data_IF_786848941391
#
_entry.id   IF_786848941391
#
_cell.length_a   1.000
_cell.length_b   1.000
_cell.length_c   1.000
_cell.angle_alpha   90.00
_cell.angle_beta   90.00
_cell.angle_gamma   90.00
#
_symmetry.space_group_name_H-M   'P 1'
#
loop_
_entity.id
_entity.type
_entity.pdbx_description
1 polymer ?
#
# COMPACT_ATOMS: atom_id res chain seq x y z
N UNK A 1 -12.38 8.20 0.48
CA UNK A 1 -11.26 8.20 -0.38
C UNK A 1 -9.74 9.37 0.05
N UNK A 2 -9.18 9.04 0.56
CA UNK A 2 -7.91 9.79 0.54
C UNK A 2 -6.77 9.98 -0.01
N UNK A 3 -6.60 11.39 -0.98
CA UNK A 3 -5.79 11.82 -1.94
C UNK A 3 -4.59 12.57 -0.86
N UNK A 4 -3.16 12.39 -1.79
CA UNK A 4 -2.32 13.61 -1.89
C UNK A 4 -2.99 14.49 -2.55
N UNK A 5 -2.40 15.77 -2.12
CA UNK A 5 -2.79 17.36 -2.98
C UNK A 5 -1.87 17.19 -4.00
N UNK A 6 -1.70 17.25 -4.80
CA UNK A 6 -0.56 17.85 -6.14
C UNK A 6 -0.86 19.26 -6.78
N UNK A 7 -2.61 19.56 -7.64
CA UNK A 7 -1.99 20.52 -8.15
C UNK A 7 -3.77 20.71 -8.23
N UNK A 8 -4.11 21.95 -8.08
CA UNK A 8 -5.50 22.36 -8.87
C UNK A 8 -6.43 21.44 -9.74
N UNK A 9 -5.51 21.36 -11.22
CA UNK A 9 -6.26 20.56 -12.03
C UNK A 9 -6.42 19.00 -12.20
N UNK A 10 -5.74 18.21 -10.99
CA UNK A 10 -5.51 16.93 -11.34
C UNK A 10 -6.70 16.44 -9.66
N UNK A 11 -6.75 17.92 -8.58
CA UNK A 11 -7.97 17.97 -7.73
C UNK A 11 -9.58 17.79 -8.45
N UNK A 12 -9.29 19.17 -9.30
CA UNK A 12 -10.40 19.05 -10.37
C UNK A 12 -11.21 17.93 -11.11
N UNK A 13 -9.94 17.35 -11.78
CA UNK A 13 -10.53 16.48 -12.58
C UNK A 13 -10.45 15.22 -12.29
N UNK A 14 -9.81 14.45 -10.91
CA UNK A 14 -10.37 13.41 -9.83
C UNK A 14 -11.62 13.97 -9.51
N UNK A 15 -11.74 14.71 -8.81
CA UNK A 15 -13.17 15.28 -8.16
C UNK A 15 -14.60 14.83 -9.45
N UNK A 16 -14.24 15.49 -10.78
CA UNK A 16 -14.93 15.39 -11.79
C UNK A 16 -15.19 13.68 -12.16
N UNK A 17 -14.36 13.03 -12.41
CA UNK A 17 -13.94 11.87 -13.00
C UNK A 17 -14.98 10.69 -11.69
N UNK A 18 -14.79 11.11 -10.38
CA UNK A 18 -15.04 10.32 -9.33
C UNK A 18 -16.70 10.54 -9.17
N UNK A 19 -17.51 12.20 -9.54
CA UNK A 19 -18.50 12.50 -9.42
C UNK A 19 -19.38 11.30 -10.88
N UNK A 20 -18.84 11.03 -12.18
CA UNK A 20 -19.02 10.57 -12.92
C UNK A 20 -19.28 8.87 -13.03
N UNK A 21 -18.66 8.32 -11.87
CA UNK A 21 -18.86 7.11 -11.38
C UNK A 21 -19.58 7.45 -10.01
N UNK A 22 -20.52 8.42 -9.43
CA UNK A 22 -21.15 7.93 -8.48
C UNK A 22 -20.85 8.60 -6.88
N UNK A 23 -19.64 9.04 -7.52
CA UNK A 23 -19.00 9.59 -5.73
C UNK A 23 -19.52 10.78 -5.51
N UNK A 24 -19.87 11.48 -4.48
CA UNK A 24 -20.26 12.87 -3.61
C UNK A 24 -18.92 13.28 -3.21
N UNK A 25 -18.94 14.55 -3.13
CA UNK A 25 -17.99 15.84 -3.03
C UNK A 25 -17.02 15.33 -1.78
N UNK A 26 -17.77 14.59 -0.88
CA UNK A 26 -17.66 14.36 0.34
C UNK A 26 -16.50 13.01 0.54
N UNK A 27 -16.51 12.43 -0.28
CA UNK A 27 -16.04 10.97 -0.55
C UNK A 27 -14.56 11.18 -0.83
N UNK A 28 -14.54 12.25 -1.70
CA UNK A 28 -13.00 12.28 -1.62
C UNK A 28 -12.47 13.53 -1.13
N UNK A 29 -11.28 13.08 -0.19
CA UNK A 29 -10.52 14.12 0.35
C UNK A 29 -8.75 14.34 0.24
N UNK A 30 -9.04 15.78 -0.13
CA UNK A 30 -7.43 16.09 -0.50
C UNK A 30 -6.44 16.34 0.80
N UNK A 31 -5.56 15.64 0.84
CA UNK A 31 -4.39 15.91 2.31
C UNK A 31 -3.55 16.99 1.77
N UNK A 32 -2.75 18.22 2.52
CA UNK A 32 -1.90 18.66 1.83
C UNK A 32 -0.43 18.08 2.48
N UNK A 33 0.38 18.31 1.86
CA UNK A 33 2.02 17.48 2.19
C UNK A 33 2.26 17.99 3.37
N UNK A 34 2.24 17.17 4.58
CA UNK A 34 3.14 17.36 5.35
C UNK A 34 4.51 16.86 6.38
N UNK A 35 4.56 17.03 7.43
CA UNK A 35 5.91 16.82 7.85
C UNK A 35 5.55 15.27 8.32
N UNK A 36 6.87 14.59 7.99
CA UNK A 36 6.89 12.92 8.17
C UNK A 36 6.23 12.06 9.39
N UNK A 37 6.17 12.79 10.66
CA UNK A 37 5.62 12.32 11.43
C UNK A 37 3.72 12.30 11.64
N UNK A 38 3.48 13.58 11.26
CA UNK A 38 2.30 13.39 10.80
C UNK A 38 1.46 12.82 9.71
N UNK A 39 2.16 12.37 8.52
CA UNK A 39 1.82 11.61 7.64
C UNK A 39 1.32 10.11 7.99
N UNK A 40 3.05 9.72 9.26
CA UNK A 40 2.35 8.47 9.25
C UNK A 40 1.13 8.30 10.10
N UNK A 41 0.77 9.59 11.14
CA UNK A 41 -0.13 9.19 12.25
C UNK A 41 -1.09 9.57 11.50
N UNK A 42 -1.53 10.01 10.40
CA UNK A 42 -2.92 9.83 9.37
C UNK A 42 -3.09 9.07 8.61
N UNK A 43 -1.90 8.32 8.11
CA UNK A 43 -1.52 7.22 7.97
C UNK A 43 -2.55 5.98 8.28
N UNK A 44 -1.49 5.81 9.89
CA UNK A 44 -2.30 4.94 10.67
C UNK A 44 -3.88 4.74 10.66
N UNK A 45 -4.45 5.73 10.36
CA UNK A 45 -5.97 6.08 10.90
C UNK A 45 -6.86 5.53 9.45
N UNK A 46 -5.91 4.90 8.15
CA UNK A 46 -6.22 4.28 7.20
C UNK A 46 -7.18 3.25 7.54
N UNK A 47 -7.58 2.77 6.74
CA UNK A 47 -8.44 1.60 6.69
C UNK A 47 -7.68 0.57 5.79
N UNK A 48 -7.57 1.20 4.81
CA UNK A 48 -7.05 0.15 3.49
C UNK A 48 -6.05 1.23 2.46
N UNK A 49 -4.91 0.66 2.39
CA UNK A 49 -4.26 1.71 1.07
C UNK A 49 -4.66 0.81 -0.22
N UNK A 50 -5.23 1.48 -1.54
CA UNK A 50 -5.52 1.01 -2.59
C UNK A 50 -4.42 1.65 -3.08
N UNK A 51 -3.54 0.58 -3.71
CA UNK A 51 -1.99 0.46 -4.60
C UNK A 51 -2.27 0.83 -6.31
N UNK A 52 -1.67 1.86 -6.88
CA UNK A 52 -1.69 2.08 -8.32
C UNK A 52 -0.71 1.02 -8.51
N UNK A 53 -1.79 0.32 -10.27
CA UNK A 53 -1.48 -0.39 -10.74
C UNK A 53 0.30 -0.79 -11.98
N UNK A 54 -0.02 0.40 -12.60
CA UNK A 54 0.93 0.49 -13.22
C UNK A 54 2.86 1.15 -12.64
N UNK A 55 2.51 1.58 -11.43
CA UNK A 55 3.31 2.02 -10.50
C UNK A 55 3.04 1.88 -9.58
N UNK A 56 3.72 0.84 -9.04
CA UNK A 56 3.23 0.67 -7.68
C UNK A 56 3.81 1.49 -6.38
N UNK A 57 3.23 1.90 -5.30
CA UNK A 57 3.77 2.59 -4.07
C UNK A 57 5.12 2.17 -3.49
N UNK A 58 5.99 2.94 -3.95
CA UNK A 58 7.26 2.05 -3.08
C UNK A 58 7.50 2.09 -1.55
N UNK A 59 8.03 3.03 -1.06
CA UNK A 59 8.23 3.90 0.09
C UNK A 59 7.04 3.82 1.36
N UNK A 60 6.03 5.16 0.23
CA UNK A 60 4.12 4.60 1.07
C UNK A 60 3.69 3.69 1.32
N UNK A 61 3.69 2.12 0.21
CA UNK A 61 3.50 0.87 0.88
C UNK A 61 3.99 0.26 1.60
N UNK A 62 5.50 0.85 1.86
CA UNK A 62 6.41 0.18 3.28
C UNK A 62 5.71 0.88 4.82
N UNK A 63 5.37 2.57 4.54
CA UNK A 63 5.29 2.88 5.61
C UNK A 63 3.83 2.85 5.96
N UNK A 64 3.05 2.10 4.70
CA UNK A 64 1.28 1.40 4.96
C UNK A 64 1.34 0.41 6.00
N UNK A 65 2.49 -0.69 5.63
CA UNK A 65 2.55 -1.63 6.11
C UNK A 65 3.01 -1.48 7.85
N UNK A 66 4.23 -0.47 7.53
CA UNK A 66 4.59 -0.69 9.02
C UNK A 66 3.32 0.03 10.07
N UNK A 67 2.67 1.22 9.74
CA UNK A 67 1.44 2.04 10.13
C UNK A 67 0.28 0.36 10.25
N UNK A 68 0.88 -0.37 9.90
CA UNK A 68 -0.33 -1.61 10.17
C UNK A 68 -1.33 -1.42 9.40
N UNK A 69 -1.40 -1.14 8.24
CA UNK A 69 -2.62 -0.37 7.33
C UNK A 69 -2.37 -1.23 6.16
N UNK A 70 -3.29 -2.49 6.00
CA UNK A 70 -3.22 -3.03 4.75
C UNK A 70 -3.22 -2.64 3.65
N UNK A 71 -2.56 -2.91 2.55
CA UNK A 71 -2.51 -2.80 1.45
C UNK A 71 -2.89 -3.60 0.20
N UNK A 72 -3.72 -3.47 -1.00
CA UNK A 72 -4.20 -4.04 -2.18
C UNK A 72 -3.35 -4.16 -3.14
N UNK A 73 -2.87 -4.90 -3.95
CA UNK A 73 -1.78 -4.65 -5.31
C UNK A 73 -2.26 -5.82 -5.99
N UNK A 74 -2.07 -5.11 -7.58
CA UNK A 74 -1.66 -5.93 -8.69
C UNK A 74 0.01 -6.14 -8.94
N UNK A 75 0.67 -7.38 -9.09
CA UNK A 75 1.86 -7.67 -9.51
C UNK A 75 2.03 -7.46 -10.95
N UNK A 76 2.51 -6.28 -11.47
CA UNK A 76 3.21 -6.45 -12.32
C UNK A 76 4.36 -6.84 -13.00
N UNK A 77 5.30 -6.79 -14.47
CA UNK A 77 6.39 -7.31 -14.57
C UNK A 77 7.45 -6.33 -14.70
N UNK A 78 7.22 -5.13 -14.57
CA UNK A 78 7.88 -4.41 -14.24
C UNK A 78 8.62 -4.20 -12.70
N UNK A 79 10.00 -3.52 -12.58
CA UNK A 79 10.68 -2.97 -11.05
C UNK A 79 9.34 -2.24 -10.42
N UNK A 80 9.08 -1.00 -11.12
CA UNK A 80 7.88 -0.43 -10.60
C UNK A 80 7.02 -1.41 -10.12
N UNK A 81 5.96 -2.04 -10.66
CA UNK A 81 4.53 -3.06 -10.89
C UNK A 81 4.99 -3.86 -9.85
N UNK A 82 6.35 -4.32 -9.44
CA UNK A 82 5.76 -5.49 -8.37
C UNK A 82 6.55 -4.94 -6.96
N UNK A 83 6.47 -3.50 -7.02
CA UNK A 83 7.11 -3.07 -5.73
C UNK A 83 6.47 -3.75 -3.95
N UNK A 84 4.88 -3.19 -4.03
CA UNK A 84 4.08 -3.51 -3.71
C UNK A 84 3.37 -5.08 -3.10
N UNK A 85 3.71 -5.97 -4.44
CA UNK A 85 3.48 -7.12 -4.37
C UNK A 85 5.18 -7.64 -3.64
N UNK A 86 5.83 -7.22 -3.97
CA UNK A 86 7.35 -7.88 -3.12
C UNK A 86 7.37 -7.74 -1.61
N UNK A 87 6.88 -6.48 -1.36
CA UNK A 87 6.63 -6.33 -0.02
C UNK A 87 5.80 -6.80 0.99
N UNK A 88 4.29 -6.99 0.39
CA UNK A 88 3.73 -7.98 0.76
C UNK A 88 4.07 -9.87 0.82
N UNK A 89 4.49 -10.32 -0.35
CA UNK A 89 5.19 -11.00 -0.50
C UNK A 89 6.06 -11.83 0.75
N UNK A 90 7.34 -10.58 1.15
CA UNK A 90 7.98 -10.53 2.37
C UNK A 90 7.36 -10.71 3.85
N UNK A 91 6.24 -10.01 4.02
CA UNK A 91 5.62 -10.23 5.15
C UNK A 91 4.54 -11.41 5.31
N UNK A 92 4.52 -12.32 3.93
CA UNK A 92 3.44 -13.65 3.81
C UNK A 92 1.96 -13.13 4.02
N UNK A 93 1.19 -12.25 3.36
CA UNK A 93 0.57 -11.35 3.12
C UNK A 93 0.10 -11.36 1.25
N UNK A 94 0.58 -12.71 0.88
CA UNK A 94 0.18 -12.54 -0.49
C UNK A 94 -0.92 -12.41 -1.33
N UNK A 95 -2.29 -13.17 0.06
CA UNK A 95 -3.40 -13.14 -0.31
C UNK A 95 -4.17 -11.51 -0.64
N UNK A 96 -3.35 -10.32 -0.64
CA UNK A 96 -3.45 -8.91 -0.88
C UNK A 96 -3.18 -8.53 -2.28
N UNK A 97 -2.74 -9.29 -3.03
CA UNK A 97 -2.02 -9.30 -4.39
C UNK A 97 -3.14 -10.16 -5.55
N UNK A 98 -3.62 -9.31 -5.88
CA UNK A 98 -4.61 -9.39 -6.64
C UNK A 98 -4.44 -9.45 -8.47
N UNK A 99 -4.67 -10.92 -8.90
CA UNK A 99 -4.22 -11.32 -10.39
C UNK A 99 -4.23 -10.49 -11.44
N UNK A 100 -6.01 -9.74 -11.16
CA UNK A 100 -6.27 -8.92 -11.89
C UNK A 100 -7.08 -7.87 -11.36
N UNK A 101 -7.70 -7.19 -12.28
CA UNK A 101 -8.20 -5.84 -11.97
C UNK A 101 -9.89 -6.53 -11.41
N UNK A 102 -10.56 -6.87 -12.19
CA UNK A 102 -11.71 -7.74 -11.14
C UNK A 102 -11.73 -8.33 -10.32
N UNK A 103 -10.60 -9.09 -9.72
CA UNK A 103 -10.18 -9.44 -8.33
C UNK A 103 -9.62 -7.96 -7.44
N UNK A 104 -8.80 -7.13 -7.68
CA UNK A 104 -8.28 -6.05 -6.92
C UNK A 104 -9.57 -5.48 -6.49
N UNK A 105 -10.34 -5.02 -7.28
CA UNK A 105 -11.94 -4.50 -7.38
C UNK A 105 -13.04 -5.41 -6.04
N UNK A 106 -12.95 -6.67 -6.16
CA UNK A 106 -13.46 -7.98 -5.62
C UNK A 106 -12.49 -7.88 -3.77
N UNK A 107 -11.43 -7.57 -4.07
CA UNK A 107 -10.65 -7.98 -2.72
C UNK A 107 -10.94 -6.44 -1.98
N UNK A 108 -10.93 -5.28 -2.53
CA UNK A 108 -11.21 -3.42 -2.25
C UNK A 108 -12.37 -3.62 -1.27
N UNK A 109 -13.49 -4.00 -2.09
CA UNK A 109 -14.87 -4.51 -1.58
C UNK A 109 -15.26 -4.60 -0.37
N UNK A 110 -14.99 -6.12 -0.65
CA UNK A 110 -14.37 -7.14 0.42
C UNK A 110 -13.95 -6.49 1.61
N UNK A 111 -12.55 -5.85 1.72
CA UNK A 111 -12.39 -5.18 2.97
C UNK A 111 -12.64 -4.23 3.47
N UNK A 112 -13.23 -2.95 2.42
CA UNK A 112 -14.17 -1.91 2.81
C UNK A 112 -15.71 -2.48 3.51
N UNK A 113 -16.06 -3.27 3.20
CA UNK A 113 -17.55 -3.70 3.46
C UNK A 113 -17.44 -4.59 4.91
N UNK A 114 -16.85 -5.43 4.98
CA UNK A 114 -16.38 -6.45 5.98
C UNK A 114 -15.32 -6.24 6.80
N UNK A 115 -16.05 -5.59 7.96
CA UNK A 115 -15.11 -5.44 9.01
C UNK A 115 -14.85 -6.51 9.47
N UNK A 116 -15.48 -7.55 9.65
CA UNK A 116 -14.51 -8.62 10.63
C UNK A 116 -13.32 -9.51 9.46
N UNK A 117 -13.70 -9.55 8.43
CA UNK A 117 -12.56 -9.98 7.36
C UNK A 117 -11.06 -8.58 7.69
N UNK A 118 -11.44 -7.41 7.60
CA UNK A 118 -10.87 -6.40 7.59
C UNK A 118 -9.71 -6.23 9.03
N UNK A 119 -10.57 -6.12 9.88
CA UNK A 119 -9.85 -6.89 11.59
C UNK A 119 -8.95 -7.99 11.56
N UNK A 120 -9.34 -9.22 10.91
CA UNK A 120 -8.09 -10.26 10.71
C UNK A 120 -6.99 -10.36 10.16
N UNK A 121 -7.29 -9.22 9.10
CA UNK A 121 -6.19 -8.87 7.97
C UNK A 121 -5.29 -7.50 9.32
N UNK A 122 -5.88 -6.92 9.52
CA UNK A 122 -4.92 -5.93 10.44
C UNK A 122 -4.42 -6.68 11.21
N UNK A 123 -4.91 -7.57 12.34
CA UNK A 123 -4.47 -8.38 12.84
C UNK A 123 -3.30 -9.18 12.74
N UNK A 124 -3.49 -9.94 11.19
CA UNK A 124 -2.51 -10.77 10.86
C UNK A 124 -0.80 -10.01 10.42
N UNK A 125 -1.53 -8.72 9.74
CA UNK A 125 -0.37 -8.02 9.30
C UNK A 125 0.34 -7.51 10.09
N UNK A 126 -0.12 -6.89 11.35
CA UNK A 126 0.64 -6.61 12.70
C UNK A 126 1.49 -8.03 12.81
N UNK A 127 1.15 -8.94 13.05
CA UNK A 127 1.79 -10.14 13.82
C UNK A 127 2.60 -10.67 12.51
N UNK A 128 2.85 -10.49 11.90
CA UNK A 128 3.59 -10.85 10.23
C UNK A 128 4.61 -10.10 10.16
N UNK A 129 4.86 -8.54 10.55
CA UNK A 129 4.89 -7.52 10.40
C UNK A 129 6.37 -7.53 11.61
N UNK A 130 5.76 -7.92 12.68
CA UNK A 130 7.18 -8.06 14.26
C UNK A 130 7.69 -9.85 13.78
N UNK A 131 7.09 -10.54 12.86
CA UNK A 131 8.04 -12.19 12.85
C UNK A 131 8.90 -11.65 11.37
N UNK A 132 8.47 -10.64 10.76
CA UNK A 132 9.03 -10.44 9.45
C UNK A 132 10.51 -9.66 9.18
N UNK A 133 11.77 -10.34 8.38
CA UNK A 133 12.93 -9.51 8.00
C UNK A 133 12.48 -8.48 7.43
N UNK A 134 11.42 -7.86 7.30
CA UNK A 134 11.44 -7.05 6.24
C UNK A 134 11.71 -5.74 7.34
N UNK A 135 11.65 -5.25 7.77
CA UNK A 135 11.86 -4.53 8.63
C UNK A 135 13.30 -4.19 9.83
N UNK A 136 13.74 -5.55 9.72
CA UNK A 136 15.01 -6.12 10.67
C UNK A 136 16.81 -5.09 9.50
N UNK A 137 16.73 -4.16 10.18
CA UNK A 137 17.91 -3.38 9.04
C UNK A 137 18.93 -4.31 9.11
N UNK A 138 19.50 -5.43 10.35
CA UNK A 138 20.32 -6.15 9.95
C UNK A 138 20.63 -6.92 9.23
N UNK A 139 19.54 -7.68 9.37
CA UNK A 139 19.47 -8.67 8.07
C UNK A 139 19.66 -8.36 6.80
N UNK A 140 18.95 -7.34 6.24
CA UNK A 140 19.54 -5.92 5.12
C UNK A 140 20.57 -5.66 4.55
N UNK A 141 20.99 -5.52 5.70
CA UNK A 141 22.88 -5.15 5.63
C UNK A 141 23.50 -6.40 5.00
N UNK A 142 22.63 -7.34 5.88
CA UNK A 142 24.05 -8.82 5.65
C UNK A 142 23.65 -9.63 4.57
N UNK A 143 22.60 -9.38 4.31
CA UNK A 143 22.34 -10.23 2.46
C UNK A 143 22.89 -8.96 1.30
N UNK A 144 22.69 -7.96 1.90
CA UNK A 144 23.09 -7.07 0.58
C UNK A 144 25.18 -6.60 0.50
N UNK A 145 25.49 -7.38 1.69
CA UNK A 145 26.97 -7.09 2.07
C UNK A 145 27.23 -8.71 1.00
N UNK A 146 26.55 -9.48 1.40
CA UNK A 146 26.25 -11.03 1.23
C UNK A 146 26.22 -10.95 -0.50
N UNK A 147 25.67 -10.10 -1.28
CA UNK A 147 25.33 -10.04 -2.95
C UNK A 147 26.71 -9.51 -2.96
N UNK A 148 26.88 -8.25 -2.66
CA UNK A 148 28.11 -7.19 -3.14
C UNK A 148 29.47 -8.27 -3.43
N UNK A 149 29.77 -9.47 -2.16
CA UNK A 149 30.70 -10.23 -2.20
C UNK A 149 30.69 -10.98 -3.08
N UNK A 150 29.43 -11.77 -3.94
CA UNK A 150 28.88 -12.51 -4.77
C UNK A 150 29.44 -11.90 -6.14
N UNK A 151 28.65 -10.67 -6.36
CA UNK A 151 29.26 -10.00 -7.46
C UNK A 151 30.42 -9.60 -8.25
N UNK A 152 31.40 -9.07 -6.81
CA UNK A 152 32.84 -9.00 -6.81
C UNK A 152 33.83 -10.53 -7.31
N UNK A 153 33.25 -11.52 -7.10
CA UNK A 153 34.02 -12.94 -7.01
C UNK A 153 33.95 -13.03 -8.71
#
# INVERSE_FOLDING_TARGET
>A
MWLVKSNTWAEENLTKEAKKLGLDDNQLVFWEHCEYREYLMRLSAADLFLDTLCFNAGATANDALWCGVPLITIMGQSYHSRMSGSLLAAIQMKELIADNLGSYEDLAIRLGCDKAYLRAIKTRLIRNKNDSKLFDTSIMVSELERTYRKIRA
#
